data_IF_984464153745
#
_entry.id   IF_984464153745
#
_cell.length_a   1.000
_cell.length_b   1.000
_cell.length_c   1.000
_cell.angle_alpha   90.00
_cell.angle_beta   90.00
_cell.angle_gamma   90.00
#
_symmetry.space_group_name_H-M   'P 1'
#
loop_
_entity.id
_entity.type
_entity.pdbx_description
1 polymer ?
#
# COMPACT_ATOMS: atom_id res chain seq x y z
N UNK A 1 6.37 -12.80 -11.71
CA UNK A 1 5.12 -12.26 -10.51
C UNK A 1 6.44 -10.94 -9.89
N UNK A 2 5.44 -10.29 -9.69
CA UNK A 2 6.03 -8.96 -8.47
C UNK A 2 6.16 -9.73 -7.18
N UNK A 3 6.61 -9.71 -6.37
CA UNK A 3 6.23 -9.98 -4.90
C UNK A 3 5.86 -8.49 -4.16
N UNK A 4 4.70 -9.01 -3.64
CA UNK A 4 3.94 -7.25 -3.31
C UNK A 4 3.08 -8.42 -1.51
N UNK A 5 3.17 -7.71 -0.94
CA UNK A 5 2.81 -8.07 0.42
C UNK A 5 2.40 -6.83 1.06
N UNK A 6 1.03 -6.85 1.84
CA UNK A 6 0.64 -5.87 2.38
C UNK A 6 0.24 -6.43 4.01
N UNK A 7 1.04 -5.51 4.55
CA UNK A 7 1.15 -5.74 6.19
C UNK A 7 -0.01 -4.77 6.93
N UNK A 8 -1.02 -5.30 7.82
CA UNK A 8 -2.04 -4.34 8.20
C UNK A 8 -2.93 -5.55 8.97
N UNK A 9 -4.30 -5.05 9.61
CA UNK A 9 -5.09 -5.16 10.19
C UNK A 9 -6.03 -5.92 9.36
N UNK A 10 -6.28 -5.12 8.54
CA UNK A 10 -7.43 -5.96 7.35
C UNK A 10 -8.68 -5.81 8.03
N UNK A 11 -9.19 -5.11 8.93
CA UNK A 11 -10.20 -4.80 9.40
C UNK A 11 -10.68 -5.62 11.05
N UNK A 12 -9.22 -6.92 10.95
CA UNK A 12 -9.21 -7.43 12.24
C UNK A 12 -8.49 -7.28 12.87
N UNK A 13 -8.69 -8.41 14.35
CA UNK A 13 -7.86 -7.78 15.24
C UNK A 13 -6.33 -8.30 15.24
N UNK A 14 -5.53 -7.85 15.19
CA UNK A 14 -3.81 -7.90 15.04
C UNK A 14 -3.24 -7.94 13.92
N UNK A 15 -1.83 -7.83 13.19
CA UNK A 15 -1.63 -7.70 12.07
C UNK A 15 -1.56 -9.00 11.16
N UNK A 16 -1.50 -8.85 10.33
CA UNK A 16 -1.34 -10.15 9.08
C UNK A 16 -0.91 -9.44 7.75
N UNK A 17 -0.14 -10.92 7.55
CA UNK A 17 0.62 -10.52 6.35
C UNK A 17 -0.28 -11.03 4.87
N UNK A 18 -0.37 -10.43 3.86
CA UNK A 18 -1.63 -10.66 2.89
C UNK A 18 -0.43 -10.67 1.75
N UNK A 19 -0.34 -11.48 0.91
CA UNK A 19 -0.19 -11.44 -0.75
C UNK A 19 -0.56 -11.15 -1.61
N UNK A 20 0.30 -10.59 -2.49
CA UNK A 20 -1.57 -9.44 -3.51
C UNK A 20 -1.29 -9.96 -4.51
N UNK A 21 0.10 -10.48 -5.12
CA UNK A 21 -0.14 -11.02 -6.23
C UNK A 21 0.73 -12.82 -6.23
N UNK A 22 0.53 -13.05 -5.33
CA UNK A 22 0.73 -14.55 -4.49
C UNK A 22 0.06 -14.89 -3.00
N UNK A 23 0.09 -16.23 -3.28
CA UNK A 23 -0.73 -16.86 -2.14
C UNK A 23 0.40 -17.07 -1.05
N UNK A 24 0.84 -16.39 0.28
CA UNK A 24 2.36 -16.99 1.04
C UNK A 24 1.97 -18.63 2.00
N UNK A 25 2.56 -19.42 1.12
CA UNK A 25 3.07 -20.08 2.20
C UNK A 25 3.09 -20.18 3.42
N UNK A 26 3.18 -21.11 4.35
CA UNK A 26 3.16 -21.08 6.14
C UNK A 26 4.56 -20.26 6.37
N UNK A 27 5.57 -20.63 5.71
CA UNK A 27 6.78 -20.45 6.29
C UNK A 27 6.94 -18.94 5.59
N UNK A 28 6.35 -18.30 4.73
CA UNK A 28 6.63 -17.12 4.79
C UNK A 28 5.50 -16.13 5.07
N UNK A 29 4.34 -16.59 5.59
CA UNK A 29 3.63 -15.86 6.70
C UNK A 29 3.86 -15.91 7.77
N UNK A 30 4.84 -16.38 8.52
CA UNK A 30 5.31 -16.39 9.52
C UNK A 30 6.75 -15.48 9.51
N UNK A 31 7.31 -15.71 8.31
CA UNK A 31 8.69 -14.90 8.17
C UNK A 31 7.91 -13.10 8.37
N UNK A 32 6.88 -12.68 7.54
CA UNK A 32 6.37 -11.21 7.93
C UNK A 32 5.33 -11.37 8.81
N UNK A 33 5.11 -12.26 9.49
CA UNK A 33 4.89 -11.53 11.40
C UNK A 33 6.25 -11.07 12.10
N UNK A 34 7.20 -11.08 11.45
CA UNK A 34 8.18 -10.52 12.49
C UNK A 34 8.32 -9.24 12.53
N UNK A 35 7.43 -8.53 11.46
CA UNK A 35 6.92 -7.22 11.30
C UNK A 35 6.23 -6.86 12.52
N UNK A 36 5.28 -7.66 13.20
CA UNK A 36 4.91 -7.17 14.08
C UNK A 36 5.51 -7.38 15.77
N UNK A 37 7.05 -6.61 15.75
CA UNK A 37 7.57 -6.35 16.83
C UNK A 37 8.08 -5.09 17.29
N UNK A 38 8.16 -4.64 18.31
CA UNK A 38 8.42 -3.07 19.18
C UNK A 38 9.11 -2.74 18.05
N UNK A 39 10.44 -2.82 18.02
CA UNK A 39 11.91 -2.23 17.07
C UNK A 39 11.41 -2.10 15.62
N UNK A 40 10.44 -2.84 15.01
CA UNK A 40 10.16 -2.82 13.89
C UNK A 40 8.85 -1.58 13.82
N UNK A 41 7.97 -1.75 14.58
CA UNK A 41 6.95 -0.69 14.69
C UNK A 41 7.51 0.66 15.49
N UNK A 42 8.40 0.53 16.57
CA UNK A 42 9.11 2.09 16.82
C UNK A 42 10.02 2.60 15.54
N UNK A 43 10.48 1.81 14.65
CA UNK A 43 10.98 2.50 13.28
C UNK A 43 10.39 2.74 12.58
N UNK A 44 9.14 2.19 12.21
CA UNK A 44 7.67 3.27 11.45
C UNK A 44 7.26 3.97 12.17
N UNK A 45 6.83 3.87 13.16
CA UNK A 45 6.70 5.41 14.31
C UNK A 45 7.58 6.69 13.93
N UNK A 46 9.19 6.54 14.12
CA UNK A 46 10.10 7.53 13.83
C UNK A 46 10.19 8.12 12.64
N UNK A 47 10.13 6.64 11.38
CA UNK A 47 10.24 7.29 10.49
C UNK A 47 9.32 6.50 9.12
N UNK A 48 8.09 7.40 9.19
CA UNK A 48 6.82 6.88 8.10
C UNK A 48 7.26 7.17 6.84
N UNK A 49 6.64 6.41 5.84
CA UNK A 49 6.86 6.75 4.53
C UNK A 49 7.57 5.39 3.47
N UNK A 50 8.14 6.01 2.72
CA UNK A 50 8.98 5.05 1.44
C UNK A 50 9.99 4.82 1.95
N UNK A 51 10.81 3.75 2.62
CA UNK A 51 11.83 3.22 2.92
C UNK A 51 12.62 2.29 1.74
N UNK A 52 13.72 1.80 1.77
CA UNK A 52 14.39 0.70 0.65
C UNK A 52 14.73 -0.33 1.95
N UNK A 53 14.43 -1.59 2.33
CA UNK A 53 14.68 -2.29 3.49
C UNK A 53 15.30 -3.90 3.21
N UNK A 54 16.01 -4.29 3.66
CA UNK A 54 16.30 -5.57 3.07
C UNK A 54 15.60 -6.39 4.57
N UNK A 55 14.70 -7.72 4.02
CA UNK A 55 13.99 -8.02 4.58
C UNK A 55 14.51 -10.29 4.30
N UNK A 56 15.31 -10.75 5.11
CA UNK A 56 15.43 -11.85 4.66
C UNK A 56 16.53 -12.35 3.70
N UNK A 57 17.04 -11.42 3.38
CA UNK A 57 18.05 -11.36 2.03
C UNK A 57 17.88 -10.39 1.18
N UNK A 58 16.47 -10.27 1.13
CA UNK A 58 16.15 -9.82 -0.39
C UNK A 58 15.51 -8.42 0.30
N UNK A 59 15.65 -7.25 -0.67
CA UNK A 59 15.09 -5.99 -1.09
C UNK A 59 13.98 -5.74 -1.09
N UNK A 60 13.32 -4.74 -0.52
CA UNK A 60 11.91 -4.50 -0.95
C UNK A 60 11.96 -3.04 -0.55
N UNK A 61 11.02 -2.17 -1.51
CA UNK A 61 10.10 -0.93 -1.58
C UNK A 61 9.31 -1.58 -0.22
N UNK A 62 9.47 -0.34 1.01
CA UNK A 62 8.49 -0.43 1.80
C UNK A 62 7.91 0.82 2.02
N UNK A 63 6.55 0.63 1.89
CA UNK A 63 6.02 2.32 2.11
C UNK A 63 4.72 1.77 3.35
N UNK A 64 5.24 2.66 4.72
CA UNK A 64 4.84 2.07 5.76
C UNK A 64 4.10 3.72 6.64
N UNK A 65 3.37 2.98 7.29
CA UNK A 65 2.27 4.11 7.96
C UNK A 65 2.14 3.76 9.45
N UNK A 66 2.20 4.75 10.61
CA UNK A 66 2.20 4.02 11.86
C UNK A 66 0.88 3.89 12.63
N UNK A 67 0.00 3.54 11.69
CA UNK A 67 -1.27 3.60 11.98
C UNK A 67 -2.41 2.61 10.99
N UNK A 68 -3.12 1.95 11.16
CA UNK A 68 -4.27 1.19 10.38
C UNK A 68 -4.82 1.69 9.36
N UNK A 69 -4.76 1.62 8.91
CA UNK A 69 -5.29 2.91 6.89
C UNK A 69 -6.92 2.20 6.70
N UNK A 70 -7.09 0.99 7.51
CA UNK A 70 -8.44 0.06 7.42
C UNK A 70 -9.43 -0.11 8.61
N UNK A 71 -8.65 0.44 10.21
CA UNK A 71 -8.90 0.69 11.84
C UNK A 71 -8.63 1.88 12.15
N UNK A 72 -9.39 2.13 13.15
CA UNK A 72 -9.54 3.22 14.12
C UNK A 72 -8.68 2.88 15.19
N UNK A 73 -8.73 1.76 15.58
CA UNK A 73 -7.98 1.23 16.58
C UNK A 73 -6.10 1.52 16.84
N UNK A 74 -5.88 2.32 17.80
CA UNK A 74 -4.53 2.98 18.34
C UNK A 74 -3.74 1.72 18.56
N UNK A 75 -2.52 1.95 18.36
CA UNK A 75 -1.66 1.46 18.36
C UNK A 75 -0.76 0.47 16.73
N UNK A 76 -1.75 -0.09 15.93
CA UNK A 76 -1.51 -0.13 14.99
C UNK A 76 -0.38 -0.06 13.72
N UNK A 77 -0.17 -0.59 12.64
CA UNK A 77 0.91 -0.19 11.75
C UNK A 77 0.05 -0.41 10.74
N UNK A 78 0.42 0.41 9.06
CA UNK A 78 0.32 -0.96 7.92
C UNK A 78 1.88 -0.51 7.18
N UNK A 79 1.74 -1.45 6.60
CA UNK A 79 2.74 -1.71 5.62
C UNK A 79 3.39 -1.74 4.02
N UNK A 80 3.15 -1.87 3.13
CA UNK A 80 3.58 -2.52 1.60
C UNK A 80 4.61 -2.43 1.37
N UNK A 81 5.08 -4.05 1.21
CA UNK A 81 6.05 -4.24 0.66
C UNK A 81 6.33 -4.77 -0.68
N UNK A 82 7.12 -3.94 -1.79
CA UNK A 82 7.39 -4.21 -2.87
C UNK A 82 8.96 -4.92 -3.21
N UNK A 83 9.26 -6.18 -3.74
CA UNK A 83 10.49 -7.06 -3.90
C UNK A 83 11.20 -5.63 -5.64
N UNK A 84 12.22 -5.50 -4.52
CA UNK A 84 12.70 -3.94 -5.54
C UNK A 84 13.08 -3.02 -5.10
N UNK A 85 13.72 -1.91 -6.27
CA UNK A 85 13.78 -0.86 -5.96
C UNK A 85 12.55 0.03 -6.82
N UNK A 86 11.55 0.96 -6.26
CA UNK A 86 10.53 1.07 -6.61
C UNK A 86 10.37 2.73 -6.13
N UNK A 87 9.83 3.86 -7.22
CA UNK A 87 9.62 4.80 -7.13
C UNK A 87 8.31 5.17 -6.44
N UNK A 88 8.17 6.50 -5.69
CA UNK A 88 6.78 6.68 -4.96
C UNK A 88 6.15 6.38 -5.71
N UNK A 89 6.17 6.82 -7.21
CA UNK A 89 4.82 6.86 -8.48
C UNK A 89 4.39 5.92 -8.52
N UNK A 90 5.47 4.32 -8.77
CA UNK A 90 5.09 3.45 -8.87
C UNK A 90 4.38 2.50 -7.68
N UNK A 91 4.71 2.86 -6.16
CA UNK A 91 3.97 2.33 -5.18
C UNK A 91 2.71 3.35 -5.34
N UNK A 92 2.46 4.75 -5.58
CA UNK A 92 1.26 5.21 -6.02
C UNK A 92 0.19 4.54 -6.79
N UNK A 93 1.03 4.03 -7.79
CA UNK A 93 -0.21 3.64 -8.97
C UNK A 93 -0.52 1.92 -8.41
N UNK A 94 0.73 1.56 -8.00
CA UNK A 94 0.24 0.22 -7.61
C UNK A 94 -1.06 0.01 -5.88
N UNK A 95 -1.23 1.18 -5.43
CA UNK A 95 -1.90 0.93 -4.46
C UNK A 95 -3.60 1.26 -4.94
N UNK A 96 -3.58 2.23 -6.23
CA UNK A 96 -4.71 2.86 -7.06
C UNK A 96 -5.25 1.66 -8.03
N UNK A 97 -4.03 1.18 -8.67
CA UNK A 97 -4.82 0.21 -9.58
C UNK A 97 -5.12 -1.28 -8.71
N UNK A 98 -4.64 -1.75 -7.73
CA UNK A 98 -5.38 -2.46 -7.32
C UNK A 98 -6.05 -2.39 -5.98
N UNK A 99 -7.67 -3.58 -6.34
CA UNK A 99 -8.52 -3.14 -5.92
C UNK A 99 -8.77 -3.23 -4.32
N UNK A 100 -7.79 -4.18 -3.83
CA UNK A 100 -7.66 -4.73 -2.24
C UNK A 100 -6.60 -3.55 -1.91
N UNK A 101 -6.00 -2.90 -2.22
CA UNK A 101 -5.45 -2.14 -1.72
C UNK A 101 -5.87 -0.70 -1.69
N UNK A 102 -6.29 -0.33 -2.93
CA UNK A 102 -7.44 1.21 -2.84
C UNK A 102 -8.31 1.03 -1.72
N UNK A 103 -9.02 0.03 -1.75
CA UNK A 103 -10.34 -0.38 -0.23
C UNK A 103 -9.17 0.09 0.99
N UNK A 104 -7.93 -0.76 1.02
CA UNK A 104 -7.40 -0.58 2.55
C UNK A 104 -7.04 0.68 2.84
N UNK A 105 -6.49 1.10 2.06
CA UNK A 105 -6.03 2.96 1.71
C UNK A 105 -7.32 3.83 1.69
N UNK A 106 -8.40 3.24 1.83
CA UNK A 106 -9.55 4.53 1.84
C UNK A 106 -9.95 5.50 0.47
N UNK A 107 -8.78 4.85 -0.52
CA UNK A 107 -8.86 5.66 -2.00
C UNK A 107 -10.31 6.00 -2.49
N UNK A 108 -10.64 5.00 -2.61
CA UNK A 108 -12.30 5.13 -3.17
C UNK A 108 -13.47 5.80 -2.20
N UNK A 109 -13.32 6.02 -1.21
CA UNK A 109 -14.09 6.96 -0.14
C UNK A 109 -13.24 8.41 -0.17
N UNK A 110 -12.28 8.73 -0.13
CA UNK A 110 -11.70 9.86 -0.44
C UNK A 110 -12.43 10.08 -2.32
N UNK A 111 -12.06 9.29 -2.66
CA UNK A 111 -12.83 9.84 -4.13
C UNK A 111 -14.53 10.16 -4.07
N UNK A 112 -15.67 9.39 -3.58
CA UNK A 112 -16.65 9.47 -3.01
C UNK A 112 -16.60 11.30 -2.64
N UNK A 113 -15.58 11.57 -1.48
CA UNK A 113 -15.93 12.69 -0.65
C UNK A 113 -15.52 13.45 -1.74
N UNK A 114 -14.42 13.36 -2.30
CA UNK A 114 -14.40 14.65 -3.16
C UNK A 114 -15.55 14.85 -4.43
N UNK A 115 -16.17 13.76 -4.69
CA UNK A 115 -17.47 13.90 -5.59
C UNK A 115 -18.59 14.62 -4.98
N UNK A 116 -18.28 13.92 -3.61
CA UNK A 116 -19.69 14.90 -2.73
C UNK A 116 -19.62 16.22 -2.72
N UNK A 117 -18.07 16.53 -1.85
CA UNK A 117 -17.73 18.23 -1.96
C UNK A 117 -17.87 18.95 -3.07
N UNK A 118 -17.25 18.64 -4.23
CA UNK A 118 -17.72 18.90 -5.66
C UNK A 118 -18.71 19.16 -6.53
N UNK A 119 -20.02 18.39 -5.60
CA UNK A 119 -21.41 18.17 -6.39
C UNK A 119 -20.71 17.45 -7.69
N UNK A 120 -20.27 16.74 -8.02
CA UNK A 120 -20.20 15.80 -9.39
C UNK A 120 -20.16 14.45 -9.03
N UNK A 121 -20.65 13.65 -10.06
CA UNK A 121 -20.78 12.42 -10.32
C UNK A 121 -19.46 11.13 -9.91
N UNK A 122 -19.40 10.50 -8.80
CA UNK A 122 -18.34 9.57 -8.52
C UNK A 122 -17.33 9.07 -9.44
N UNK A 123 -18.37 8.46 -10.66
CA UNK A 123 -17.68 7.81 -11.80
C UNK A 123 -16.80 8.95 -12.50
N UNK A 124 -17.19 10.43 -12.79
CA UNK A 124 -17.00 11.14 -13.21
C UNK A 124 -15.07 11.42 -12.94
N UNK A 125 -14.99 11.88 -11.71
CA UNK A 125 -13.62 11.98 -10.98
C UNK A 125 -12.96 10.92 -10.80
N UNK A 126 -13.79 9.68 -10.32
CA UNK A 126 -12.80 8.51 -10.92
C UNK A 126 -12.40 8.00 -12.39
N UNK A 127 -12.83 8.48 -13.13
CA UNK A 127 -12.63 8.78 -14.40
C UNK A 127 -11.54 9.33 -15.11
N UNK A 128 -11.58 10.56 -14.57
CA UNK A 128 -10.41 11.80 -15.13
C UNK A 128 -9.32 11.28 -14.04
N UNK A 129 -9.28 10.86 -12.88
CA UNK A 129 -8.24 10.35 -12.19
C UNK A 129 -7.37 9.63 -13.19
N UNK A 130 -7.81 8.62 -13.69
CA UNK A 130 -7.85 7.38 -14.33
C UNK A 130 -7.26 7.49 -15.75
N UNK A 131 -7.39 8.92 -16.49
CA UNK A 131 -7.37 9.52 -17.63
C UNK A 131 -5.91 10.14 -17.32
N UNK A 132 -5.74 10.81 -16.21
CA UNK A 132 -4.42 11.41 -15.89
C UNK A 132 -2.97 10.81 -15.56
N UNK A 133 -3.95 9.39 -14.81
CA UNK A 133 -2.66 8.58 -15.02
C UNK A 133 -2.30 7.90 -16.40
N UNK A 134 -2.84 7.21 -17.22
CA UNK A 134 -2.72 7.37 -18.55
C UNK A 134 -1.79 7.80 -19.32
N UNK A 135 -2.04 9.45 -19.20
CA UNK A 135 -1.23 10.36 -19.86
C UNK A 135 0.20 10.47 -18.99
N UNK A 136 0.14 10.28 -17.44
CA UNK A 136 1.18 10.31 -17.15
C UNK A 136 2.41 9.31 -17.20
N UNK A 137 1.48 8.09 -17.25
CA UNK A 137 2.58 6.84 -17.47
C UNK A 137 3.33 6.74 -19.40
N UNK A 138 2.68 7.68 -20.28
CA UNK A 138 2.71 7.78 -21.26
C UNK A 138 4.01 8.70 -21.90
N UNK A 139 5.34 8.71 -21.57
CA UNK A 139 6.71 9.13 -21.90
C UNK A 139 7.46 8.65 -21.36
N UNK A 140 7.81 7.50 -22.35
CA UNK A 140 8.82 7.05 -22.72
C UNK A 140 8.90 7.39 -24.51
N UNK A 141 9.00 8.52 -24.89
CA UNK A 141 9.28 8.34 -26.40
C UNK A 141 10.83 8.37 -26.53
N UNK A 142 11.03 6.97 -26.94
CA UNK A 142 12.54 6.42 -27.19
C UNK A 142 13.00 7.93 -28.48
N UNK A 143 13.67 8.43 -28.28
CA UNK A 143 14.64 9.29 -29.25
C UNK A 143 14.96 8.44 -30.44
#
# INVERSE_FOLDING_TARGET
MAEIIYFGTNGCSGHYPIGIDKTLTGAEYEIWRECDNETWINNIRKNPGLHLIKHHGEVYTNYGVPFSVDDERGGSHTELFWKGIHTKEEIVNLIKNNQFLAMQFKMDEAIKDVATVCGVRYKDVKSAINMTQAFAGGKKKRI
#
